data_IF_342165036564
#
_entry.id   IF_342165036564
#
_cell.length_a   1.000
_cell.length_b   1.000
_cell.length_c   1.000
_cell.angle_alpha   90.00
_cell.angle_beta   90.00
_cell.angle_gamma   90.00
#
_symmetry.space_group_name_H-M   'P 1'
#
loop_
_entity.id
_entity.type
_entity.pdbx_description
1 polymer ?
#
# COMPACT_ATOMS: atom_id res chain seq x y z
N UNK A 1 48.93 43.99 19.24
CA UNK A 1 48.05 44.44 19.53
C UNK A 1 47.25 44.08 18.22
N UNK A 2 46.25 43.35 18.34
CA UNK A 2 46.01 42.44 16.64
C UNK A 2 44.08 42.48 17.17
N UNK A 3 43.64 43.12 16.17
CA UNK A 3 42.47 43.59 16.47
C UNK A 3 41.64 41.93 15.83
N UNK A 4 40.90 41.35 16.70
CA UNK A 4 39.76 40.39 16.68
C UNK A 4 38.65 40.98 15.61
N UNK A 5 38.38 40.36 14.48
CA UNK A 5 37.10 40.65 13.60
C UNK A 5 36.00 39.78 13.95
N UNK A 6 35.03 40.38 14.81
CA UNK A 6 33.93 39.42 15.03
C UNK A 6 32.97 39.49 13.53
N UNK A 7 32.44 38.09 12.84
CA UNK A 7 31.60 38.10 12.25
C UNK A 7 30.16 38.38 12.62
N UNK A 8 29.13 39.18 12.07
CA UNK A 8 27.96 39.45 12.42
C UNK A 8 26.92 38.23 12.88
N UNK A 9 26.48 38.14 13.56
CA UNK A 9 24.84 37.45 13.69
C UNK A 9 23.72 37.40 12.72
N UNK A 10 23.46 37.10 11.73
CA UNK A 10 22.31 37.27 11.49
C UNK A 10 21.00 36.66 12.22
N UNK A 11 20.26 37.66 12.45
CA UNK A 11 19.19 37.58 13.18
C UNK A 11 17.98 37.11 12.16
N UNK A 12 17.04 35.40 12.48
CA UNK A 12 16.31 35.36 11.36
C UNK A 12 15.06 36.21 12.50
N UNK A 13 14.21 35.92 11.47
CA UNK A 13 12.84 36.84 12.05
C UNK A 13 11.81 35.35 12.46
N UNK A 14 11.06 35.87 13.46
CA UNK A 14 9.83 35.15 14.17
C UNK A 14 8.76 35.45 12.88
N UNK A 15 8.64 34.47 12.13
CA UNK A 15 6.98 34.57 11.53
C UNK A 15 6.26 33.74 12.64
N UNK A 16 5.12 34.86 12.91
CA UNK A 16 3.87 33.62 13.85
C UNK A 16 2.78 33.15 13.09
N UNK A 17 2.27 32.29 13.34
CA UNK A 17 0.39 31.81 13.63
C UNK A 17 0.01 32.61 12.25
N UNK A 18 -0.53 31.32 11.73
CA UNK A 18 -2.05 31.58 11.23
C UNK A 18 -2.97 30.34 11.65
N UNK A 19 -4.43 30.60 12.25
CA UNK A 19 -5.19 29.52 12.27
C UNK A 19 -5.97 29.34 11.45
N UNK A 20 -6.49 27.71 11.34
CA UNK A 20 -7.92 27.44 10.57
C UNK A 20 -7.92 27.85 8.89
N UNK A 21 -7.72 26.78 8.45
CA UNK A 21 -8.98 26.13 7.21
C UNK A 21 -8.80 25.03 7.43
N UNK A 22 -10.19 24.94 7.90
CA UNK A 22 -11.14 23.48 7.97
C UNK A 22 -11.17 22.50 6.70
N UNK A 23 -9.93 22.02 6.29
CA UNK A 23 -10.36 20.83 5.02
C UNK A 23 -10.20 19.22 5.79
N UNK A 24 -11.40 18.44 5.77
CA UNK A 24 -11.56 17.82 6.25
C UNK A 24 -11.17 16.86 4.92
N UNK A 25 -9.62 16.04 4.70
CA UNK A 25 -9.36 15.62 3.73
C UNK A 25 -9.41 14.15 4.50
N UNK A 26 -10.27 13.07 4.20
CA UNK A 26 -10.39 11.54 4.56
C UNK A 26 -8.69 11.10 3.96
N UNK A 27 -7.58 10.88 4.05
CA UNK A 27 -6.83 10.39 3.70
C UNK A 27 -5.93 10.19 5.65
N UNK A 28 -6.03 9.80 6.09
CA UNK A 28 -5.59 9.80 7.29
C UNK A 28 -5.34 8.16 8.66
N UNK A 29 -5.08 7.15 7.57
CA UNK A 29 -5.05 5.72 7.75
C UNK A 29 -3.30 5.04 7.51
N UNK A 30 -2.47 6.62 7.54
CA UNK A 30 -0.94 6.27 8.11
C UNK A 30 -0.30 6.47 9.08
N UNK A 31 -1.18 7.14 10.01
CA UNK A 31 -0.73 8.08 11.37
C UNK A 31 0.11 6.89 11.80
N UNK A 32 -1.13 5.28 12.02
CA UNK A 32 -0.85 4.87 12.50
C UNK A 32 -0.10 3.25 11.87
N UNK A 33 0.92 3.38 10.99
CA UNK A 33 1.93 2.52 10.46
C UNK A 33 3.38 2.52 10.93
N UNK A 34 3.83 1.60 11.24
CA UNK A 34 4.83 0.58 12.06
C UNK A 34 5.66 1.54 11.44
N UNK A 35 6.70 2.32 11.70
CA UNK A 35 8.00 3.05 11.39
C UNK A 35 8.96 1.94 10.10
N UNK A 36 8.82 0.57 10.89
CA UNK A 36 9.33 -0.64 10.25
C UNK A 36 8.37 -1.04 8.60
N UNK A 37 7.69 -1.20 9.05
CA UNK A 37 6.27 -1.38 8.04
C UNK A 37 6.24 -0.65 6.76
N UNK A 38 6.47 0.29 7.27
CA UNK A 38 6.20 2.02 6.33
C UNK A 38 7.56 1.37 5.16
N UNK A 39 8.88 1.60 6.47
CA UNK A 39 10.08 1.78 5.36
C UNK A 39 10.20 -0.21 4.46
N UNK A 40 9.50 -1.16 4.85
CA UNK A 40 9.37 -2.33 4.37
C UNK A 40 8.45 -2.48 3.06
N UNK A 41 7.73 -1.27 2.92
CA UNK A 41 6.53 -1.03 1.93
C UNK A 41 7.09 -0.35 0.90
N UNK A 42 7.91 0.77 1.59
CA UNK A 42 9.14 1.53 0.83
C UNK A 42 9.82 0.42 -0.21
N UNK A 43 10.88 -0.10 0.47
CA UNK A 43 11.65 -0.53 0.09
C UNK A 43 10.89 -2.49 -0.66
N UNK A 44 10.08 -2.26 -0.65
CA UNK A 44 9.05 -3.53 -1.84
C UNK A 44 9.19 -2.46 -3.25
N UNK A 45 8.43 -1.12 -2.62
CA UNK A 45 8.40 -0.50 -4.03
C UNK A 45 9.57 -0.65 -4.90
N UNK A 46 10.49 0.08 -3.93
CA UNK A 46 12.35 0.62 -4.90
C UNK A 46 12.26 -1.33 -5.29
N UNK A 47 12.42 -2.19 -5.04
CA UNK A 47 12.98 -3.13 -5.57
C UNK A 47 11.77 -3.47 -7.09
N UNK A 48 10.51 -3.30 -6.79
CA UNK A 48 9.85 -3.49 -8.47
C UNK A 48 9.74 -2.46 -9.00
N UNK A 49 10.63 -1.51 -8.68
CA UNK A 49 10.84 -0.41 -9.94
C UNK A 49 12.41 -0.49 -10.27
N UNK A 50 13.47 -0.91 -9.70
CA UNK A 50 14.51 -1.23 -10.40
C UNK A 50 14.29 -2.62 -10.99
N UNK A 51 13.69 -3.57 -10.73
CA UNK A 51 12.88 -4.90 -11.66
C UNK A 51 12.64 -4.14 -12.72
N UNK A 52 11.26 -3.45 -12.80
CA UNK A 52 10.91 -2.92 -13.83
C UNK A 52 11.65 -2.16 -14.75
N UNK A 53 12.81 -1.52 -14.35
CA UNK A 53 13.89 -0.71 -15.24
C UNK A 53 14.43 -1.80 -15.62
N UNK A 54 15.11 -2.86 -15.20
CA UNK A 54 16.03 -3.59 -15.51
C UNK A 54 15.49 -4.38 -17.05
N UNK A 55 13.92 -5.02 -16.82
CA UNK A 55 13.22 -5.44 -17.80
C UNK A 55 13.05 -4.63 -18.97
N UNK A 56 12.82 -3.37 -18.71
CA UNK A 56 12.46 -2.29 -19.69
C UNK A 56 13.89 -1.80 -20.20
N UNK A 57 15.18 -1.98 -20.01
CA UNK A 57 16.28 -1.45 -20.26
C UNK A 57 17.37 -2.46 -20.68
N UNK A 58 18.14 -1.80 -22.09
CA UNK A 58 18.93 -3.08 -22.29
C UNK A 58 20.60 -2.91 -22.04
N UNK A 59 21.10 -3.90 -21.41
CA UNK A 59 22.31 -3.92 -20.37
C UNK A 59 23.26 -2.90 -21.00
N UNK A 60 22.99 -2.45 -22.03
CA UNK A 60 24.39 -1.45 -22.46
C UNK A 60 24.09 0.20 -21.76
N UNK A 61 22.82 0.25 -20.69
CA UNK A 61 22.76 1.77 -20.57
C UNK A 61 23.86 1.81 -19.00
N UNK A 62 24.47 2.83 -18.67
CA UNK A 62 25.29 2.88 -17.77
C UNK A 62 24.79 2.63 -16.73
N UNK A 63 23.23 3.43 -16.54
CA UNK A 63 22.60 2.94 -15.33
C UNK A 63 22.27 1.55 -14.82
N UNK A 64 22.15 0.37 -15.60
CA UNK A 64 22.21 -1.10 -15.67
C UNK A 64 22.57 -1.41 -14.50
N UNK A 65 23.95 -1.34 -14.71
CA UNK A 65 24.60 -2.18 -13.32
C UNK A 65 24.50 -1.01 -12.43
N UNK A 66 24.34 0.05 -12.35
CA UNK A 66 24.00 1.07 -10.93
C UNK A 66 22.55 -0.07 -9.91
N UNK A 67 21.35 -0.22 -11.05
CA UNK A 67 20.16 -0.54 -10.77
C UNK A 67 20.70 -2.07 -10.42
N UNK A 68 21.47 -2.49 -11.03
CA UNK A 68 21.34 -4.25 -10.49
C UNK A 68 22.91 -4.08 -9.07
N UNK A 69 23.17 -3.47 -9.12
CA UNK A 69 24.11 -3.69 -7.40
C UNK A 69 23.17 -2.93 -6.71
N UNK A 70 22.19 -2.14 -6.71
CA UNK A 70 21.36 -1.27 -5.88
C UNK A 70 20.66 -2.12 -5.51
N UNK A 71 19.82 -3.56 -6.17
CA UNK A 71 18.94 -4.11 -6.09
C UNK A 71 19.88 -5.35 -5.14
N UNK A 72 21.02 -6.16 -5.47
CA UNK A 72 21.37 -6.56 -4.43
C UNK A 72 22.20 -6.34 -3.10
N UNK A 73 21.97 -5.00 -3.18
CA UNK A 73 22.13 -4.25 -1.21
C UNK A 73 21.12 -4.32 -1.17
N UNK A 74 19.32 -3.90 -1.67
CA UNK A 74 18.16 -4.07 -0.87
C UNK A 74 17.64 -5.16 -0.69
N UNK A 75 17.86 -6.43 -1.21
CA UNK A 75 17.65 -7.43 -1.33
C UNK A 75 18.45 -8.80 0.33
N UNK A 76 20.18 -7.77 0.44
CA UNK A 76 20.25 -8.29 1.15
C UNK A 76 19.97 -8.37 2.45
N UNK A 77 19.49 -9.13 3.40
CA UNK A 77 18.97 -9.50 4.69
C UNK A 77 20.15 -9.07 5.68
N UNK A 78 21.51 -8.42 5.39
CA UNK A 78 22.46 -8.35 6.53
C UNK A 78 22.40 -6.66 6.49
N UNK A 79 22.34 -5.92 4.83
CA UNK A 79 22.43 -4.84 4.69
C UNK A 79 21.88 -4.13 5.89
N UNK A 80 22.62 -3.10 6.37
CA UNK A 80 21.65 -2.10 7.81
C UNK A 80 20.65 -1.57 7.14
N UNK A 81 19.61 -1.02 7.88
CA UNK A 81 18.59 0.06 7.46
C UNK A 81 19.10 1.34 6.95
N UNK A 82 20.06 1.98 6.91
CA UNK A 82 20.57 3.17 6.70
C UNK A 82 21.09 2.76 5.47
N UNK A 83 21.95 1.99 4.74
CA UNK A 83 22.60 1.11 3.65
C UNK A 83 21.68 1.35 2.64
N UNK A 84 20.51 0.76 2.99
CA UNK A 84 19.35 0.22 2.05
C UNK A 84 18.44 1.53 1.67
N UNK A 85 18.60 2.45 2.86
CA UNK A 85 18.02 4.13 2.69
C UNK A 85 18.68 4.75 1.28
N UNK A 86 20.26 5.04 1.51
CA UNK A 86 20.89 5.36 1.17
C UNK A 86 20.90 5.19 -0.56
N UNK A 87 21.27 3.54 -0.89
CA UNK A 87 20.85 2.90 -2.04
C UNK A 87 19.66 3.57 -2.62
N UNK A 88 18.68 3.42 -2.04
CA UNK A 88 17.37 3.82 -2.21
C UNK A 88 17.15 5.45 -3.22
N UNK A 89 17.67 5.94 -2.09
CA UNK A 89 17.97 7.68 -2.81
C UNK A 89 19.05 7.95 -3.75
N UNK A 90 20.01 7.18 -3.50
CA UNK A 90 21.30 7.15 -4.70
C UNK A 90 20.79 7.07 -6.19
N UNK A 91 19.44 5.87 -6.46
CA UNK A 91 19.50 5.15 -7.54
C UNK A 91 17.97 5.95 -7.98
N UNK A 92 17.01 6.56 -7.29
CA UNK A 92 15.63 6.32 -7.55
C UNK A 92 15.29 7.81 -7.15
N UNK A 93 15.95 8.26 -6.47
CA UNK A 93 16.00 10.12 -5.69
C UNK A 93 15.08 9.54 -4.96
N UNK A 94 14.27 10.42 -4.74
CA UNK A 94 12.56 11.05 -4.21
C UNK A 94 11.84 9.72 -4.14
N UNK A 95 12.36 8.65 -4.18
CA UNK A 95 11.35 7.38 -4.33
C UNK A 95 9.90 7.62 -3.57
N UNK A 96 9.64 8.10 -2.40
CA UNK A 96 8.34 8.46 -1.43
C UNK A 96 7.56 9.54 -2.20
N UNK A 97 7.75 10.51 -2.95
CA UNK A 97 7.22 11.55 -3.92
C UNK A 97 6.35 10.55 -5.49
N UNK A 98 7.38 9.89 -5.92
CA UNK A 98 7.29 9.04 -6.67
C UNK A 98 6.24 7.70 -6.58
N UNK A 99 6.31 7.19 -5.15
CA UNK A 99 5.12 6.51 -4.90
C UNK A 99 3.66 7.01 -4.41
N UNK A 100 3.75 8.24 -4.13
CA UNK A 100 2.49 9.27 -3.79
C UNK A 100 1.80 9.18 -5.26
N UNK A 101 3.04 9.50 -6.03
CA UNK A 101 1.99 9.92 -7.60
C UNK A 101 1.53 8.51 -8.00
N UNK A 102 2.67 7.56 -8.28
CA UNK A 102 1.93 6.08 -8.69
C UNK A 102 0.39 5.96 -8.17
N UNK A 103 0.40 5.68 -6.41
CA UNK A 103 -1.02 6.25 -5.54
C UNK A 103 -2.06 6.85 -5.75
N UNK A 104 -1.66 7.96 -6.26
CA UNK A 104 -2.75 8.54 -6.76
C UNK A 104 -3.77 8.69 -8.51
N UNK A 105 -2.34 8.13 -9.55
CA UNK A 105 -2.66 7.45 -10.80
C UNK A 105 -3.37 6.29 -10.58
N UNK A 106 -3.30 5.25 -10.15
CA UNK A 106 -3.89 4.09 -9.86
C UNK A 106 -4.96 4.50 -9.23
N UNK A 107 -5.37 5.43 -8.24
CA UNK A 107 -6.77 5.59 -7.74
C UNK A 107 -7.22 6.42 -8.87
N UNK A 108 -6.92 7.49 -9.45
CA UNK A 108 -7.87 8.06 -10.62
C UNK A 108 -8.21 7.03 -11.62
N UNK A 109 -7.08 5.75 -12.35
CA UNK A 109 -7.73 5.11 -13.04
C UNK A 109 -8.76 3.88 -12.72
N UNK A 110 -8.82 3.57 -11.38
CA UNK A 110 -9.31 2.36 -10.60
C UNK A 110 -10.78 3.14 -10.92
N UNK A 111 -10.75 4.53 -10.08
CA UNK A 111 -12.19 5.37 -9.92
C UNK A 111 -12.83 5.79 -11.71
N UNK A 112 -12.16 5.58 -12.86
CA UNK A 112 -12.41 5.79 -14.08
C UNK A 112 -12.97 4.63 -14.61
N UNK A 113 -11.91 2.73 -14.47
CA UNK A 113 -12.35 1.79 -14.45
C UNK A 113 -14.02 1.12 -14.15
N UNK A 114 -13.86 1.30 -12.70
CA UNK A 114 -15.22 0.70 -11.93
C UNK A 114 -16.21 1.83 -12.20
N UNK A 115 -16.40 2.79 -13.09
CA UNK A 115 -17.69 3.59 -13.41
C UNK A 115 -18.35 1.92 -14.35
N UNK A 116 -19.27 1.10 -14.02
CA UNK A 116 -20.16 0.35 -14.50
C UNK A 116 -21.15 1.27 -15.04
N UNK A 117 -21.27 1.60 -16.04
CA UNK A 117 -22.57 2.21 -16.57
C UNK A 117 -23.75 1.18 -16.88
N UNK A 118 -24.54 1.22 -17.05
CA UNK A 118 -26.16 1.11 -16.45
C UNK A 118 -25.97 0.05 -18.29
N UNK A 119 -25.68 -0.90 -18.37
CA UNK A 119 -26.26 -1.48 -19.50
C UNK A 119 -27.68 -1.28 -19.62
N UNK A 120 -28.24 -0.87 -20.62
CA UNK A 120 -29.65 -1.23 -20.72
C UNK A 120 -29.78 -2.26 -21.85
N UNK A 121 -29.90 -3.16 -21.23
CA UNK A 121 -30.10 -4.22 -22.06
C UNK A 121 -31.08 -4.92 -22.46
N UNK A 122 -32.00 -5.29 -23.40
CA UNK A 122 -33.31 -5.87 -23.91
C UNK A 122 -33.96 -6.19 -22.79
N UNK A 123 -35.30 -6.01 -21.90
CA UNK A 123 -35.96 -6.66 -20.74
C UNK A 123 -36.02 -8.08 -20.88
N UNK A 124 -34.70 -8.62 -20.34
CA UNK A 124 -34.92 -10.04 -19.91
C UNK A 124 -35.24 -10.44 -18.16
N UNK A 125 -36.57 -11.29 -18.95
CA UNK A 125 -37.49 -11.30 -17.35
C UNK A 125 -36.62 -12.09 -16.31
N UNK A 126 -37.02 -11.75 -15.26
CA UNK A 126 -36.21 -11.87 -13.84
C UNK A 126 -36.64 -13.59 -13.46
N UNK A 127 -36.32 -14.24 -13.26
CA UNK A 127 -36.60 -15.75 -12.58
C UNK A 127 -35.75 -15.44 -11.57
N UNK A 128 -36.75 -15.84 -10.69
CA UNK A 128 -36.73 -15.80 -9.05
C UNK A 128 -36.71 -17.22 -8.38
N UNK A 129 -35.56 -17.69 -7.98
CA UNK A 129 -35.08 -19.20 -7.26
C UNK A 129 -35.57 -18.95 -5.75
N UNK A 130 -36.63 -19.70 -5.95
CA UNK A 130 -37.15 -19.94 -4.25
C UNK A 130 -36.49 -21.36 -3.95
N UNK A 131 -35.28 -20.93 -2.93
CA UNK A 131 -34.62 -22.06 -2.33
C UNK A 131 -36.01 -22.73 -1.72
N UNK A 132 -35.85 -23.96 -1.61
CA UNK A 132 -37.07 -25.24 -0.92
C UNK A 132 -36.26 -26.05 -0.19
N UNK A 133 -36.03 -26.17 0.94
CA UNK A 133 -35.84 -27.39 2.16
C UNK A 133 -36.55 -28.11 2.10
N UNK A 134 -36.09 -29.12 1.42
CA UNK A 134 -36.73 -31.00 1.70
C UNK A 134 -36.30 -31.19 2.18
N UNK A 135 -36.67 -31.68 3.97
CA UNK A 135 -36.49 -32.48 4.85
C UNK A 135 -36.56 -33.96 4.39
N UNK A 136 -35.58 -34.83 4.33
CA UNK A 136 -35.94 -35.84 4.23
C UNK A 136 -36.13 -36.78 4.75
N UNK A 137 -38.05 -37.54 4.76
CA UNK A 137 -38.50 -37.65 5.36
C UNK A 137 -38.58 -39.69 5.29
N UNK A 138 -37.78 -39.94 5.81
CA UNK A 138 -37.05 -41.50 6.17
C UNK A 138 -37.50 -41.57 7.89
N UNK A 139 -38.39 -42.30 8.22
CA UNK A 139 -38.38 -42.49 9.61
C UNK A 139 -37.69 -42.83 10.64
N UNK A 140 -38.14 -42.16 11.98
CA UNK A 140 -38.53 -42.40 13.38
C UNK A 140 -37.13 -43.27 14.14
N UNK A 141 -36.72 -41.90 14.84
CA UNK A 141 -36.78 -42.01 16.57
C UNK A 141 -35.58 -41.27 17.07
N UNK A 142 -36.16 -40.85 17.74
CA UNK A 142 -35.62 -39.62 19.04
C UNK A 142 -34.56 -38.69 18.85
N UNK A 143 -34.75 -37.54 19.61
CA UNK A 143 -33.75 -36.68 19.83
C UNK A 143 -32.54 -35.94 19.31
N UNK A 144 -32.60 -34.50 19.03
CA UNK A 144 -31.69 -33.63 18.72
C UNK A 144 -31.10 -33.45 17.59
N UNK A 145 -32.12 -32.92 16.26
CA UNK A 145 -31.35 -32.56 15.11
C UNK A 145 -30.78 -31.27 15.13
N UNK A 146 -29.84 -30.44 15.49
CA UNK A 146 -29.20 -28.92 15.07
C UNK A 146 -27.89 -29.43 13.92
N UNK A 147 -28.44 -29.79 13.06
CA UNK A 147 -27.58 -29.89 11.79
C UNK A 147 -28.29 -29.47 10.78
N UNK A 148 -28.77 -28.24 9.97
CA UNK A 148 -28.72 -28.04 9.12
C UNK A 148 -28.27 -26.15 8.98
N UNK A 149 -27.47 -26.15 10.38
CA UNK A 149 -26.76 -24.48 10.31
C UNK A 149 -25.59 -24.03 9.16
N UNK A 150 -25.64 -23.28 8.34
CA UNK A 150 -24.59 -22.94 7.32
C UNK A 150 -23.08 -22.20 8.21
N UNK A 151 -22.39 -22.93 8.51
CA UNK A 151 -21.34 -22.71 9.23
C UNK A 151 -20.62 -22.55 7.98
N UNK A 152 -19.97 -21.21 8.14
CA UNK A 152 -18.44 -20.93 7.58
C UNK A 152 -17.25 -21.21 8.26
N UNK A 153 -16.57 -22.64 7.66
CA UNK A 153 -15.24 -23.45 8.64
C UNK A 153 -14.49 -22.91 8.41
N UNK A 154 -14.54 -20.77 9.36
CA UNK A 154 -13.51 -20.68 9.61
C UNK A 154 -12.77 -21.15 10.42
N UNK A 155 -11.70 -22.07 10.96
CA UNK A 155 -11.59 -22.05 12.25
C UNK A 155 -10.23 -20.99 12.92
N UNK A 156 -11.36 -20.94 13.53
CA UNK A 156 -10.60 -19.51 14.89
C UNK A 156 -9.58 -20.14 15.96
N UNK A 157 -8.30 -20.42 16.18
CA UNK A 157 -7.77 -21.08 16.45
C UNK A 157 -7.74 -20.33 17.93
N UNK A 158 -7.61 -20.62 19.39
CA UNK A 158 -8.33 -20.26 20.24
C UNK A 158 -7.07 -19.41 20.89
N UNK A 159 -5.98 -18.74 20.49
CA UNK A 159 -4.48 -18.62 21.18
C UNK A 159 -4.81 -17.11 20.89
N UNK A 160 -5.63 -16.14 20.88
CA UNK A 160 -5.56 -14.93 20.20
C UNK A 160 -6.85 -14.17 21.35
N UNK A 161 -6.92 -14.48 22.06
CA UNK A 161 -7.46 -13.65 23.02
C UNK A 161 -7.44 -13.55 24.41
#
# INVERSE_FOLDING_TARGET
MHRRKKLPIQKLPPSQTTPSTSSLNSEDVDDEEDAGEKFERELRWCIEQLNASLSKTDSKKKNHAEHLRALQTLQSAKAPLAKKRQAMSRTLGNYREKMREEKAKFVAESTQKARLQPQCSPETKSVFLRKVAVPNRDCTSDASASITEFKFNFSVDPEDS
#
